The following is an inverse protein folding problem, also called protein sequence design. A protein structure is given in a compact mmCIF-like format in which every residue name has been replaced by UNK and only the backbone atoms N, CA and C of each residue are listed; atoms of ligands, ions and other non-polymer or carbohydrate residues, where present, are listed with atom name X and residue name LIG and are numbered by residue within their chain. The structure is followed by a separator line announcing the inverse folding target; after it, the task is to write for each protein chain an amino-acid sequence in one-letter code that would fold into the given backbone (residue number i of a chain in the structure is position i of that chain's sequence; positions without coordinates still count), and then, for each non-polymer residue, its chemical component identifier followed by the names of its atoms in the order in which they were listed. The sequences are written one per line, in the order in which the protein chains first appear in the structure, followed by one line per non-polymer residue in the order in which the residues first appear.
data_IF_323938420466
#
_entry.id   IF_323938420466
#
_cell.length_a   1.000
_cell.length_b   1.000
_cell.length_c   1.000
_cell.angle_alpha   90.00
_cell.angle_beta   90.00
_cell.angle_gamma   90.00
#
_symmetry.space_group_name_H-M   'P 1'
#
loop_
_entity.id
_entity.type
_entity.pdbx_description
1 polymer ?
#
# COMPACT_ATOMS: atom_id res chain seq x y z
N UNK A 1 49.58 66.99 -34.73
CA UNK A 1 48.41 66.70 -35.27
C UNK A 1 48.14 65.74 -36.77
N UNK A 2 46.98 65.19 -36.35
CA UNK A 2 45.59 64.77 -36.13
C UNK A 2 45.53 63.74 -35.02
N UNK A 3 44.39 63.43 -34.40
CA UNK A 3 42.99 64.33 -34.37
C UNK A 3 42.48 62.98 -33.65
N UNK A 4 40.93 63.50 -32.83
CA UNK A 4 39.83 63.18 -32.84
C UNK A 4 39.77 61.32 -31.42
N UNK A 5 39.11 61.29 -30.78
CA UNK A 5 37.67 61.86 -30.38
C UNK A 5 36.54 61.12 -30.14
N UNK A 6 36.54 60.63 -28.88
CA UNK A 6 35.35 59.48 -28.42
C UNK A 6 35.18 58.54 -27.19
N UNK A 7 34.56 58.29 -25.81
CA UNK A 7 34.87 57.24 -25.00
C UNK A 7 33.23 56.89 -25.52
N UNK A 8 33.53 55.45 -25.48
CA UNK A 8 32.08 54.52 -25.60
C UNK A 8 32.31 53.29 -25.99
N UNK A 9 31.86 51.96 -26.36
CA UNK A 9 31.11 51.91 -24.95
C UNK A 9 31.20 50.48 -24.06
N UNK A 10 30.48 50.92 -22.68
CA UNK A 10 30.69 49.24 -21.99
C UNK A 10 30.07 48.22 -22.52
N UNK A 11 31.19 47.54 -22.70
CA UNK A 11 30.74 45.64 -23.49
C UNK A 11 29.86 45.28 -21.07
N UNK A 12 28.67 44.67 -22.32
CA UNK A 12 27.61 44.57 -21.61
C UNK A 12 28.26 42.89 -20.48
N UNK A 13 27.71 42.95 -19.26
CA UNK A 13 27.93 41.74 -18.35
C UNK A 13 27.25 40.92 -19.21
N UNK A 14 27.22 39.89 -19.77
CA UNK A 14 26.37 38.62 -20.54
C UNK A 14 25.30 38.10 -19.12
N UNK A 15 24.41 38.48 -19.75
CA UNK A 15 23.01 38.52 -18.49
C UNK A 15 22.85 36.84 -17.83
N UNK A 16 22.69 37.35 -16.73
CA UNK A 16 22.21 36.03 -15.64
C UNK A 16 21.27 34.80 -16.32
N UNK A 17 21.68 33.72 -16.81
CA UNK A 17 21.28 32.63 -17.17
C UNK A 17 19.95 32.38 -15.75
N UNK A 18 19.28 33.27 -16.70
CA UNK A 18 17.63 32.29 -16.04
C UNK A 18 17.48 31.08 -15.82
N UNK A 19 17.79 30.37 -14.19
CA UNK A 19 17.67 29.38 -14.14
C UNK A 19 16.29 28.73 -14.52
N UNK A 20 16.18 28.24 -15.28
CA UNK A 20 15.12 27.30 -15.65
C UNK A 20 14.86 26.24 -14.37
N UNK A 21 14.21 26.74 -13.41
CA UNK A 21 13.47 25.22 -12.17
C UNK A 21 13.16 24.36 -12.70
N UNK A 22 13.61 23.08 -12.76
CA UNK A 22 13.13 22.06 -13.03
C UNK A 22 11.51 21.73 -13.10
N UNK A 23 10.74 21.88 -14.03
CA UNK A 23 9.52 22.18 -14.11
C UNK A 23 8.68 21.38 -13.39
N UNK A 24 8.30 21.29 -12.26
CA UNK A 24 7.51 20.97 -11.25
C UNK A 24 6.96 19.47 -12.40
N UNK A 25 7.01 17.95 -12.12
CA UNK A 25 6.80 16.76 -12.74
C UNK A 25 5.13 16.90 -13.19
N UNK A 26 3.93 17.49 -13.54
CA UNK A 26 2.64 16.92 -13.24
C UNK A 26 2.39 15.45 -13.37
N UNK A 27 1.22 15.30 -12.94
CA UNK A 27 0.78 13.99 -12.76
C UNK A 27 -0.18 14.19 -14.43
N UNK A 28 0.08 12.80 -14.50
CA UNK A 28 -1.11 12.69 -15.89
C UNK A 28 -2.19 10.89 -15.24
N UNK A 29 -3.08 12.12 -15.31
CA UNK A 29 -4.40 11.88 -14.92
C UNK A 29 -4.94 10.66 -15.42
N UNK A 30 -5.04 10.94 -17.16
CA UNK A 30 -5.22 9.83 -18.36
C UNK A 30 -5.58 8.60 -17.74
N UNK A 31 -3.95 7.96 -17.81
CA UNK A 31 -3.49 6.70 -17.59
C UNK A 31 -4.01 6.39 -16.30
N UNK A 32 -3.80 7.26 -15.31
CA UNK A 32 -4.12 6.58 -13.65
C UNK A 32 -5.51 5.87 -14.00
N UNK A 33 -6.65 7.04 -14.26
CA UNK A 33 -7.96 6.85 -14.52
C UNK A 33 -8.32 5.29 -15.44
N UNK A 34 -7.65 5.20 -16.55
CA UNK A 34 -7.71 4.05 -17.51
C UNK A 34 -6.87 2.79 -16.94
N UNK A 35 -5.88 2.83 -15.96
CA UNK A 35 -5.51 2.09 -15.14
C UNK A 35 -6.47 1.43 -13.94
N UNK A 36 -7.15 2.73 -13.20
CA UNK A 36 -8.22 2.11 -12.24
C UNK A 36 -9.36 1.47 -12.86
N UNK A 37 -9.55 2.11 -13.68
CA UNK A 37 -10.98 1.43 -14.41
C UNK A 37 -10.98 0.14 -14.61
N UNK A 38 -9.87 0.02 -15.42
CA UNK A 38 -9.65 -1.65 -16.25
C UNK A 38 -9.30 -2.70 -15.24
N UNK A 39 -8.50 -2.10 -13.91
CA UNK A 39 -8.20 -2.60 -12.81
C UNK A 39 -9.73 -2.98 -11.96
N UNK A 40 -10.59 -2.12 -12.08
CA UNK A 40 -11.64 -2.79 -11.32
C UNK A 40 -12.37 -3.81 -12.37
N UNK A 41 -12.99 -3.20 -13.17
CA UNK A 41 -13.26 -4.16 -14.18
C UNK A 41 -13.15 -5.38 -14.32
N UNK A 42 -12.01 -5.71 -14.53
CA UNK A 42 -11.01 -6.85 -14.35
C UNK A 42 -11.16 -7.50 -13.14
N UNK A 43 -11.32 -6.65 -11.98
CA UNK A 43 -11.88 -7.66 -10.67
C UNK A 43 -13.34 -7.47 -10.86
N UNK A 44 -14.25 -7.07 -11.11
CA UNK A 44 -15.78 -7.39 -11.28
C UNK A 44 -15.88 -8.52 -11.78
N UNK A 45 -15.62 -8.47 -13.10
CA UNK A 45 -15.07 -9.80 -13.97
C UNK A 45 -14.83 -11.23 -13.18
N UNK A 46 -13.68 -11.28 -12.35
CA UNK A 46 -13.17 -12.28 -12.29
C UNK A 46 -14.06 -12.85 -10.93
N UNK A 47 -14.41 -11.59 -10.10
CA UNK A 47 -15.55 -12.22 -9.05
C UNK A 47 -16.86 -12.28 -9.41
N UNK A 48 -17.44 -12.06 -10.47
CA UNK A 48 -18.82 -12.35 -11.59
C UNK A 48 -19.55 -13.49 -10.59
N UNK A 49 -18.72 -14.53 -10.65
CA UNK A 49 -19.53 -15.94 -10.75
C UNK A 49 -20.45 -16.06 -9.53
N UNK A 50 -19.39 -15.75 -8.46
CA UNK A 50 -19.33 -15.73 -7.00
C UNK A 50 -21.33 -14.76 -6.57
N UNK A 51 -21.68 -13.71 -7.45
CA UNK A 51 -22.67 -13.12 -7.37
C UNK A 51 -23.43 -13.83 -8.03
N UNK A 52 -23.01 -14.29 -9.43
CA UNK A 52 -24.02 -14.51 -10.53
C UNK A 52 -24.73 -15.83 -10.10
N UNK A 53 -23.82 -16.99 -8.58
CA UNK A 53 -24.01 -18.51 -8.31
C UNK A 53 -25.36 -18.18 -7.57
N UNK A 54 -25.52 -16.83 -6.49
CA UNK A 54 -25.88 -16.96 -5.68
C UNK A 54 -25.70 -17.13 -4.53
N UNK A 55 -24.74 -17.85 -4.51
CA UNK A 55 -24.05 -18.72 -3.12
C UNK A 55 -22.54 -17.64 -2.60
N UNK A 56 -22.40 -16.74 -2.97
CA UNK A 56 -21.68 -15.69 -2.36
C UNK A 56 -20.21 -16.33 -1.78
N UNK A 57 -20.16 -15.96 -0.71
CA UNK A 57 -18.75 -16.25 -0.30
C UNK A 57 -18.34 -17.98 -0.42
N UNK A 58 -19.82 -18.59 0.01
CA UNK A 58 -20.04 -19.94 0.38
C UNK A 58 -19.64 -20.72 -0.70
N UNK A 59 -19.49 -20.62 -1.95
CA UNK A 59 -18.78 -20.98 -3.53
C UNK A 59 -17.71 -21.36 -3.26
N UNK A 60 -17.15 -22.55 -3.97
CA UNK A 60 -16.03 -23.26 -3.34
C UNK A 60 -15.02 -22.36 -4.31
N UNK A 61 -15.39 -22.10 -5.65
CA UNK A 61 -14.63 -21.46 -6.39
C UNK A 61 -13.89 -19.84 -5.68
N UNK A 62 -14.06 -19.35 -4.55
CA UNK A 62 -13.81 -18.18 -3.76
C UNK A 62 -12.40 -18.26 -3.97
N UNK A 63 -11.82 -19.35 -3.33
CA UNK A 63 -10.24 -20.06 -2.94
C UNK A 63 -9.68 -19.56 -4.67
N UNK A 64 -10.58 -19.70 -5.62
CA UNK A 64 -9.41 -19.68 -7.08
C UNK A 64 -9.95 -18.32 -7.16
N UNK A 65 -10.89 -17.56 -7.50
CA UNK A 65 -10.88 -16.34 -8.01
C UNK A 65 -10.74 -15.09 -7.11
N UNK A 66 -10.27 -15.30 -5.14
CA UNK A 66 -9.71 -14.17 -4.49
C UNK A 66 -8.02 -13.85 -4.81
N UNK A 67 -7.60 -15.24 -4.99
CA UNK A 67 -5.97 -14.86 -5.89
C UNK A 67 -5.88 -14.56 -6.92
N UNK A 68 -7.01 -14.88 -7.95
CA UNK A 68 -6.96 -14.22 -9.72
C UNK A 68 -7.04 -13.28 -9.39
N UNK A 69 -8.19 -12.58 -8.86
CA UNK A 69 -8.31 -11.07 -8.68
C UNK A 69 -7.21 -10.44 -8.11
N UNK A 70 -6.43 -10.61 -7.31
CA UNK A 70 -4.68 -9.86 -7.14
C UNK A 70 -4.34 -9.77 -8.54
N UNK A 71 -4.29 -10.26 -9.43
CA UNK A 71 -3.31 -10.28 -10.36
C UNK A 71 -4.45 -9.42 -11.52
N UNK A 72 -5.17 -8.56 -11.30
CA UNK A 72 -6.04 -7.44 -12.21
C UNK A 72 -5.21 -6.32 -11.94
N UNK A 73 -4.56 -5.75 -11.05
CA UNK A 73 -4.14 -4.16 -11.13
C UNK A 73 -2.49 -4.50 -12.02
N UNK A 74 -1.90 -5.34 -11.94
CA UNK A 74 -1.02 -6.01 -12.85
C UNK A 74 -1.49 -6.16 -14.16
N UNK A 75 -2.09 -6.69 -14.33
CA UNK A 75 -3.09 -6.85 -16.07
C UNK A 75 -2.93 -5.19 -16.33
N UNK A 76 -4.01 -4.82 -15.43
CA UNK A 76 -4.44 -2.98 -15.96
C UNK A 76 -3.16 -2.43 -16.18
N UNK A 77 -2.28 -2.35 -15.61
CA UNK A 77 -0.68 -1.80 -15.09
C UNK A 77 0.32 -2.33 -17.07
N UNK A 78 0.21 -3.20 -16.68
CA UNK A 78 0.70 -3.68 -18.40
C UNK A 78 -0.14 -3.41 -19.48
N UNK A 79 -1.29 -3.14 -19.63
CA UNK A 79 -2.68 -2.77 -20.55
C UNK A 79 -1.73 -1.50 -20.67
N UNK A 80 -1.92 -0.47 -19.23
CA UNK A 80 -1.30 0.74 -20.00
C UNK A 80 -0.27 1.27 -20.36
N UNK A 81 0.88 0.78 -19.65
CA UNK A 81 2.32 0.86 -19.88
C UNK A 81 2.16 0.61 -21.47
N UNK A 82 1.68 -0.85 -21.60
CA UNK A 82 1.97 -1.09 -23.42
C UNK A 82 1.01 -0.36 -24.18
N UNK A 83 -0.20 0.08 -23.79
CA UNK A 83 -1.16 0.48 -25.19
C UNK A 83 -1.45 2.10 -25.30
N UNK A 84 -1.00 3.13 -23.66
CA UNK A 84 -1.20 3.85 -23.69
C UNK A 84 -0.75 4.79 -23.93
N UNK A 85 1.05 4.22 -23.07
CA UNK A 85 2.08 4.72 -22.64
C UNK A 85 3.02 4.42 -23.86
N UNK A 86 3.11 2.90 -24.43
CA UNK A 86 3.67 2.34 -25.29
C UNK A 86 4.95 2.36 -25.07
N UNK A 87 4.96 2.13 -24.09
CA UNK A 87 6.66 1.86 -23.27
C UNK A 87 6.59 -0.02 -23.44
N UNK A 88 8.29 -0.03 -24.02
CA UNK A 88 8.39 -1.87 -24.38
C UNK A 88 9.35 -1.95 -24.11
N UNK A 89 9.58 -3.35 -23.60
CA UNK A 89 10.94 -4.27 -23.53
C UNK A 89 11.40 -3.65 -22.11
N UNK A 90 12.66 -3.73 -21.67
CA UNK A 90 13.33 -2.99 -20.18
C UNK A 90 13.03 -1.81 -19.41
N UNK A 91 12.26 -0.96 -20.31
CA UNK A 91 11.75 -0.02 -19.82
C UNK A 91 10.75 -0.29 -19.40
N UNK A 92 9.74 -1.25 -19.64
CA UNK A 92 8.22 -1.42 -18.62
C UNK A 92 8.78 -1.81 -17.27
N UNK A 93 9.93 -2.40 -16.45
CA UNK A 93 10.18 -3.02 -15.51
C UNK A 93 11.31 -1.76 -14.64
N UNK A 94 11.31 -0.82 -15.32
CA UNK A 94 12.19 0.82 -15.00
C UNK A 94 10.90 1.82 -14.73
N UNK A 95 9.93 0.97 -15.35
CA UNK A 95 8.53 2.31 -15.04
C UNK A 95 7.65 2.02 -14.10
N UNK A 96 7.72 0.38 -13.53
CA UNK A 96 7.04 -0.36 -12.42
C UNK A 96 8.28 -0.22 -11.26
N UNK A 97 9.42 0.64 -11.21
CA UNK A 97 10.00 0.42 -9.97
C UNK A 97 10.99 -0.66 -9.54
N UNK A 98 10.66 -1.80 -10.35
CA UNK A 98 11.14 -3.01 -10.28
C UNK A 98 13.05 -3.21 -10.78
N UNK A 99 13.84 -1.95 -11.44
CA UNK A 99 15.15 -1.76 -11.71
C UNK A 99 15.05 0.15 -12.13
N UNK A 100 16.37 0.33 -11.24
CA UNK A 100 17.47 -0.67 -10.18
C UNK A 100 16.85 -0.08 -8.98
N UNK A 101 16.48 -0.76 -7.74
CA UNK A 101 16.37 -0.57 -6.26
C UNK A 101 17.72 -0.12 -5.90
N UNK A 102 18.36 0.94 -5.84
CA UNK A 102 18.83 2.00 -4.83
C UNK A 102 18.37 2.77 -4.27
N UNK A 103 19.01 2.92 -2.67
CA UNK A 103 19.75 1.80 -2.24
C UNK A 103 18.94 0.68 -1.56
N UNK A 104 19.48 -0.45 -1.76
CA UNK A 104 18.55 -1.56 -1.39
C UNK A 104 19.02 -2.29 -0.19
N UNK A 105 19.75 -1.68 0.87
CA UNK A 105 20.23 -1.86 1.87
C UNK A 105 19.35 -0.92 2.86
N UNK A 106 19.03 -0.13 2.30
CA UNK A 106 18.02 1.07 3.19
C UNK A 106 16.51 0.45 3.07
N UNK A 107 16.39 0.06 1.58
CA UNK A 107 15.31 -0.77 1.32
C UNK A 107 14.93 -1.59 2.10
N UNK A 108 15.51 -2.64 2.16
CA UNK A 108 15.65 -4.02 2.38
C UNK A 108 14.68 -3.72 4.35
N UNK A 109 16.15 -3.07 4.58
CA UNK A 109 15.72 -2.64 6.19
C UNK A 109 14.61 -1.72 6.76
N UNK A 110 14.08 -1.28 6.21
CA UNK A 110 12.77 -0.46 6.17
C UNK A 110 11.59 -1.28 6.11
N UNK A 111 12.03 -2.28 4.71
CA UNK A 111 11.03 -3.17 4.42
C UNK A 111 10.85 -4.35 5.74
N UNK A 112 11.91 -4.30 6.49
CA UNK A 112 11.83 -6.00 7.77
C UNK A 112 11.27 -4.60 8.49
N UNK A 113 11.90 -3.69 8.75
CA UNK A 113 11.18 -2.70 10.02
C UNK A 113 9.81 -2.37 9.59
N UNK A 114 9.10 -2.25 8.72
CA UNK A 114 7.85 -2.13 8.85
C UNK A 114 7.04 -3.77 8.79
N UNK A 115 8.00 -4.84 7.98
CA UNK A 115 7.31 -6.28 8.44
C UNK A 115 7.44 -6.43 10.07
N UNK A 116 8.21 -6.12 10.62
CA UNK A 116 8.49 -6.07 12.47
C UNK A 116 7.74 -5.47 13.04
N UNK A 117 7.26 -4.32 12.65
CA UNK A 117 6.66 -3.65 12.87
C UNK A 117 4.93 -3.79 12.85
N UNK A 118 4.69 -3.75 12.01
CA UNK A 118 3.63 -4.28 11.76
C UNK A 118 3.08 -5.90 12.87
N UNK A 119 3.91 -6.62 12.79
CA UNK A 119 3.35 -8.12 13.28
C UNK A 119 3.71 -7.95 14.77
N UNK A 120 4.52 -6.52 15.36
CA UNK A 120 4.48 -6.31 16.62
C UNK A 120 3.63 -5.64 17.22
N UNK A 121 2.37 -4.77 16.86
CA UNK A 121 1.23 -4.11 16.35
C UNK A 121 0.53 -4.43 17.26
N UNK A 122 -0.17 -6.06 16.73
CA UNK A 122 -0.88 -6.79 17.48
C UNK A 122 -0.65 -6.92 18.92
N UNK A 123 0.61 -7.48 19.31
CA UNK A 123 0.87 -7.97 20.10
C UNK A 123 1.25 -7.15 21.18
N UNK A 124 1.54 -5.68 21.12
CA UNK A 124 1.82 -4.18 21.85
C UNK A 124 0.28 -4.07 22.18
N UNK A 125 -0.61 -4.07 21.42
CA UNK A 125 -2.35 -3.48 21.70
C UNK A 125 -2.79 -4.82 23.03
N UNK A 126 -2.49 -6.06 22.66
CA UNK A 126 -2.72 -6.54 23.13
C UNK A 126 -2.41 -6.74 24.64
N UNK A 127 -1.06 -6.39 24.61
CA UNK A 127 -0.82 -6.37 26.10
C UNK A 127 -1.02 -5.14 26.59
N UNK A 128 -1.02 -3.70 26.23
CA UNK A 128 -1.56 -2.32 26.57
C UNK A 128 -3.41 -3.34 27.03
N UNK A 129 -4.19 -3.69 25.79
CA UNK A 129 -5.69 -4.02 26.69
C UNK A 129 -5.54 -4.36 28.03
N UNK A 130 -4.69 -5.78 27.93
CA UNK A 130 -4.65 -6.68 29.61
C UNK A 130 -3.81 -5.65 30.34
N UNK A 131 -2.92 -4.93 30.47
CA UNK A 131 -3.02 -3.58 31.27
C UNK A 131 -3.83 -2.88 31.34
N UNK A 132 -5.16 -2.51 31.16
CA UNK A 132 -6.41 -1.98 30.86
C UNK A 132 -7.59 -2.75 31.60
N UNK A 133 -6.73 -3.82 32.11
CA UNK A 133 -8.46 -4.46 32.22
C UNK A 133 -9.49 -5.28 31.40
N UNK A 134 -9.21 -4.59 29.56
CA UNK A 134 -10.15 -5.10 28.77
C UNK A 134 -10.06 -6.40 27.94
N UNK A 135 -9.03 -7.58 28.52
CA UNK A 135 -8.98 -8.83 28.27
C UNK A 135 -7.67 -9.78 29.23
N UNK A 136 -8.17 -10.77 29.14
CA UNK A 136 -7.43 -11.70 30.25
C UNK A 136 -6.56 -11.99 29.89
N UNK A 137 -5.00 -11.71 29.66
CA UNK A 137 -4.13 -12.67 29.10
C UNK A 137 -3.77 -13.67 29.97
N UNK A 138 -4.21 -14.75 28.81
CA UNK A 138 -3.70 -16.55 29.57
C UNK A 138 -2.90 -16.96 28.60
N UNK A 139 -1.46 -16.99 28.52
CA UNK A 139 -0.60 -17.62 27.59
C UNK A 139 -0.19 -18.67 28.01
N UNK A 140 -0.90 -19.37 28.42
CA UNK A 140 -0.75 -21.11 28.98
C UNK A 140 -1.52 -21.92 28.42
N UNK A 141 -3.09 -21.46 28.24
CA UNK A 141 -3.61 -22.30 27.64
C UNK A 141 -4.70 -21.39 26.45
N UNK A 142 -4.72 -20.41 26.76
CA UNK A 142 -4.63 -18.92 25.11
C UNK A 142 -6.25 -18.95 24.98
N UNK A 143 -6.72 -19.14 26.33
CA UNK A 143 -8.75 -18.67 26.44
C UNK A 143 -9.00 -18.08 25.54
N UNK A 144 -8.35 -16.83 25.17
CA UNK A 144 -9.02 -15.80 24.12
C UNK A 144 -8.98 -16.20 22.84
N UNK A 145 -7.92 -17.26 22.54
CA UNK A 145 -7.93 -17.31 21.22
C UNK A 145 -8.77 -18.69 20.90
N UNK A 146 -8.76 -19.41 21.94
CA UNK A 146 -9.95 -20.73 22.48
C UNK A 146 -11.05 -20.02 21.87
N UNK A 147 -11.70 -18.99 22.38
CA UNK A 147 -13.03 -18.24 21.85
C UNK A 147 -13.24 -18.11 21.19
N UNK A 148 -12.20 -16.90 20.23
CA UNK A 148 -12.08 -16.68 18.51
C UNK A 148 -12.31 -17.86 17.79
N UNK A 149 -11.61 -18.90 18.15
CA UNK A 149 -11.43 -20.39 17.36
C UNK A 149 -12.72 -20.70 17.21
N UNK A 150 -13.82 -20.82 18.46
CA UNK A 150 -15.01 -21.64 18.82
C UNK A 150 -15.95 -20.59 18.09
N UNK A 151 -15.82 -19.44 18.04
CA UNK A 151 -16.97 -17.95 17.48
C UNK A 151 -17.09 -18.21 15.86
N UNK A 152 -15.97 -19.31 15.38
CA UNK A 152 -15.79 -19.51 14.30
C UNK A 152 -16.53 -20.93 13.50
N UNK A 153 -16.19 -21.72 14.86
CA UNK A 153 -17.39 -22.99 14.22
C UNK A 153 -18.95 -23.12 14.34
N UNK A 154 -19.42 -23.86 13.74
CA UNK A 154 -20.99 -23.65 14.07
C UNK A 154 -21.50 -24.20 15.53
N UNK A 155 -22.73 -24.03 15.78
CA UNK A 155 -22.91 -23.87 16.98
C UNK A 155 -22.94 -25.58 17.46
N UNK A 156 -22.76 -26.02 18.40
CA UNK A 156 -22.44 -27.41 18.90
C UNK A 156 -21.34 -28.25 18.16
N UNK A 157 -19.91 -27.90 17.34
CA UNK A 157 -19.04 -28.16 16.97
C UNK A 157 -17.68 -27.56 18.03
N UNK A 158 -16.88 -28.45 17.81
CA UNK A 158 -15.30 -28.57 18.74
C UNK A 158 -14.43 -28.50 17.79
N UNK A 159 -13.65 -27.88 18.35
CA UNK A 159 -12.28 -27.85 17.27
C UNK A 159 -11.97 -28.87 17.04
N UNK A 160 -11.52 -30.01 16.17
CA UNK A 160 -10.68 -31.15 16.09
C UNK A 160 -9.49 -30.92 16.98
N UNK A 161 -8.78 -30.06 16.76
CA UNK A 161 -7.16 -30.27 17.69
C UNK A 161 -7.61 -29.11 18.65
N UNK A 162 -6.44 -29.40 19.57
CA UNK A 162 -5.93 -29.03 21.15
C UNK A 162 -5.70 -27.50 20.27
N UNK A 163 -5.95 -26.72 21.17
CA UNK A 163 -5.70 -24.75 20.97
C UNK A 163 -3.80 -24.77 21.23
N UNK A 164 -3.02 -25.49 21.74
CA UNK A 164 -1.95 -25.33 21.55
C UNK A 164 -1.63 -25.92 20.52
N UNK A 165 -1.98 -27.48 19.97
CA UNK A 165 -1.37 -28.13 18.96
C UNK A 165 -1.77 -26.75 17.58
N UNK A 166 -3.03 -26.51 17.32
CA UNK A 166 -3.64 -25.51 16.39
C UNK A 166 -2.44 -24.41 16.53
N UNK A 167 -2.22 -23.48 17.71
CA UNK A 167 -1.15 -22.47 18.04
C UNK A 167 0.21 -22.76 17.34
N UNK A 168 0.74 -24.22 17.42
CA UNK A 168 1.81 -24.72 17.26
C UNK A 168 2.00 -24.90 15.41
N UNK A 169 0.54 -25.76 15.03
CA UNK A 169 0.64 -25.67 13.64
C UNK A 169 0.68 -24.25 12.80
N UNK A 170 0.07 -23.29 13.21
CA UNK A 170 -0.32 -22.11 12.58
C UNK A 170 1.06 -21.34 12.75
N UNK A 171 2.01 -21.45 13.53
CA UNK A 171 3.17 -20.93 13.92
C UNK A 171 4.35 -21.62 12.79
N UNK A 172 3.80 -22.81 12.65
CA UNK A 172 4.59 -23.38 11.42
C UNK A 172 4.62 -23.21 9.86
N UNK A 173 3.10 -22.79 9.83
CA UNK A 173 2.49 -22.98 8.33
C UNK A 173 2.68 -21.34 8.36
N UNK A 174 3.33 -20.42 9.02
CA UNK A 174 3.14 -19.23 9.12
C UNK A 174 4.45 -18.76 8.10
N UNK A 175 4.80 -19.15 7.83
CA UNK A 175 6.05 -19.24 6.87
C UNK A 175 5.92 -19.83 5.16
N UNK A 176 5.68 -21.04 5.49
CA UNK A 176 4.61 -21.53 4.07
C UNK A 176 3.25 -20.59 3.48
N UNK A 177 3.01 -19.97 4.43
CA UNK A 177 1.23 -19.50 4.11
C UNK A 177 1.90 -18.21 3.75
N UNK A 178 3.19 -17.18 4.31
CA UNK A 178 3.44 -16.11 4.07
C UNK A 178 3.98 -16.20 2.16
N UNK A 179 4.73 -17.30 1.96
CA UNK A 179 5.33 -17.29 0.91
C UNK A 179 4.69 -17.37 -0.20
N UNK A 180 3.38 -18.08 0.02
CA UNK A 180 2.25 -18.53 -0.75
C UNK A 180 1.46 -17.30 -1.08
N UNK A 181 1.40 -16.45 0.01
CA UNK A 181 0.53 -15.27 0.16
C UNK A 181 1.36 -13.78 -0.35
N UNK A 182 3.19 -14.14 -0.46
CA UNK A 182 4.08 -13.53 -1.43
C UNK A 182 3.49 -13.60 -2.87
N UNK A 183 3.26 -14.81 -3.43
CA UNK A 183 3.23 -14.90 -4.80
C UNK A 183 1.57 -14.23 -5.47
N UNK A 184 0.59 -14.32 -4.99
CA UNK A 184 -0.24 -13.66 -4.70
C UNK A 184 -0.57 -12.15 -4.72
N UNK A 185 0.29 -11.68 -3.61
CA UNK A 185 -0.19 -9.92 -3.61
C UNK A 185 1.41 -9.49 -4.79
N UNK A 186 2.33 -10.05 -5.44
CA UNK A 186 2.72 -9.76 -6.59
C UNK A 186 1.89 -8.92 -7.75
N UNK A 187 1.03 -9.10 -7.59
CA UNK A 187 -0.07 -8.65 -8.66
C UNK A 187 -0.48 -7.24 -8.19
N UNK A 188 -0.29 -7.22 -7.02
CA UNK A 188 -1.10 -6.24 -6.67
C UNK A 188 0.14 -4.93 -6.23
N UNK A 189 1.33 -5.92 -5.65
CA UNK A 189 2.47 -5.03 -5.89
C UNK A 189 2.40 -3.86 -7.15
N UNK A 190 2.61 -4.79 -8.13
CA UNK A 190 2.85 -4.16 -9.65
C UNK A 190 1.72 -2.92 -10.08
N UNK A 191 0.77 -3.43 -9.54
CA UNK A 191 -0.34 -2.34 -9.96
C UNK A 191 -0.21 -1.40 -9.11
N UNK A 192 -0.17 -1.60 -7.92
CA UNK A 192 -0.26 -0.39 -6.93
C UNK A 192 0.92 0.27 -6.51
N UNK A 193 2.13 -0.34 -6.44
CA UNK A 193 3.18 0.55 -6.17
C UNK A 193 4.24 0.57 -7.12
N UNK A 194 4.07 -0.60 -8.48
CA UNK A 194 5.01 -0.25 -9.35
C UNK A 194 4.02 1.27 -10.39
N UNK A 195 2.79 1.02 -10.47
CA UNK A 195 2.45 1.59 -11.46
C UNK A 195 1.62 3.01 -10.83
N UNK A 196 0.99 2.87 -9.91
CA UNK A 196 0.14 4.04 -9.12
C UNK A 196 1.23 4.88 -8.29
N UNK A 197 1.67 4.02 -7.43
CA UNK A 197 2.17 5.12 -6.68
C UNK A 197 3.65 5.53 -7.51
N UNK A 198 4.09 5.20 -8.75
CA UNK A 198 5.28 6.21 -9.37
C UNK A 198 4.23 7.08 -10.39
N UNK A 199 3.47 7.04 -10.65
CA UNK A 199 2.46 7.60 -11.04
C UNK A 199 1.83 9.07 -10.66
N UNK A 200 1.72 8.96 -8.92
CA UNK A 200 1.15 9.92 -8.15
C UNK A 200 2.54 10.41 -7.73
N UNK A 201 3.91 9.77 -7.67
CA UNK A 201 4.86 10.45 -7.32
C UNK A 201 4.92 12.31 -7.12
N UNK A 202 4.10 12.96 -8.10
CA UNK A 202 4.39 14.47 -8.09
C UNK A 202 3.52 15.25 -7.20
N UNK A 203 2.75 14.58 -6.30
CA UNK A 203 1.86 15.16 -5.47
C UNK A 203 2.78 15.21 -4.22
N UNK A 204 3.44 14.33 -3.68
CA UNK A 204 4.15 14.37 -2.92
C UNK A 204 3.60 12.76 -2.27
N UNK A 205 4.36 12.29 -1.03
CA UNK A 205 3.88 11.37 -0.52
C UNK A 205 2.83 10.92 -0.08
N UNK A 206 2.27 11.79 1.11
CA UNK A 206 1.02 11.73 1.54
C UNK A 206 -0.33 11.54 0.39
N UNK A 207 -0.48 12.86 -0.35
CA UNK A 207 -1.60 12.64 -1.13
C UNK A 207 -1.64 11.07 -1.87
N UNK A 208 -0.25 10.63 -2.43
CA UNK A 208 0.24 9.74 -2.72
C UNK A 208 -0.62 8.21 -2.44
N UNK A 209 -0.38 8.44 -0.99
CA UNK A 209 -0.57 7.63 -0.16
C UNK A 209 -2.06 7.50 0.39
N UNK A 210 -2.47 8.63 0.58
CA UNK A 210 -4.10 8.47 0.69
C UNK A 210 -4.98 8.11 -0.51
N UNK A 211 -4.49 8.73 -1.76
CA UNK A 211 -5.20 8.36 -3.25
C UNK A 211 -5.25 6.76 -3.32
N UNK A 212 -3.49 6.51 -2.84
CA UNK A 212 -3.25 4.90 -3.17
C UNK A 212 -4.42 4.18 -2.14
N UNK A 213 -4.46 4.32 -1.06
CA UNK A 213 -5.30 3.94 -0.14
C UNK A 213 -6.77 3.88 -0.15
N UNK A 214 -7.32 4.81 -0.51
CA UNK A 214 -8.88 4.70 -1.50
C UNK A 214 -9.47 4.30 -2.83
N UNK A 215 -8.48 4.23 -3.54
CA UNK A 215 -8.54 3.28 -4.58
C UNK A 215 -8.57 1.76 -4.20
N UNK A 216 -7.48 1.49 -3.66
CA UNK A 216 -7.09 0.04 -2.94
C UNK A 216 -8.28 -0.36 -2.71
N UNK A 217 -9.02 0.32 -1.31
CA UNK A 217 -10.14 0.23 -0.36
C UNK A 217 -11.12 -0.23 -1.34
N UNK A 218 -11.21 1.24 -2.35
CA UNK A 218 -12.72 0.93 -3.14
C UNK A 218 -12.01 -0.70 -4.39
N UNK A 219 -11.07 -0.82 -5.07
CA UNK A 219 -11.07 -2.14 -5.74
C UNK A 219 -11.59 -3.37 -5.06
N UNK A 220 -11.30 -3.29 -3.59
CA UNK A 220 -12.05 -4.72 -2.70
C UNK A 220 -13.92 -4.96 -3.23
N UNK A 221 -14.31 -3.79 -3.34
CA UNK A 221 -15.69 -3.66 -3.52
C UNK A 221 -16.22 -4.91 -3.75
N UNK A 222 -16.05 -5.79 -4.92
CA UNK A 222 -16.96 -6.77 -5.36
C UNK A 222 -16.92 -8.31 -4.57
N UNK A 223 -15.74 -8.28 -3.59
CA UNK A 223 -15.62 -8.78 -2.06
C UNK A 223 -16.36 -8.71 -0.77
N UNK A 224 -16.13 -7.21 -0.92
CA UNK A 224 -16.80 -6.87 0.42
C UNK A 224 -18.41 -6.72 0.40
N UNK A 225 -18.70 -6.27 -0.36
CA UNK A 225 -20.32 -6.29 -0.90
C UNK A 225 -20.86 -7.67 -0.81
N UNK A 226 -20.03 -8.59 -0.77
CA UNK A 226 -20.58 -10.25 -0.30
C UNK A 226 -20.52 -10.36 0.92
N UNK A 227 -20.04 -9.19 1.67
CA UNK A 227 -19.84 -9.94 3.39
C UNK A 227 -18.22 -9.88 3.69
N UNK A 228 -17.47 -10.05 2.20
CA UNK A 228 -15.85 -10.25 3.10
C UNK A 228 -15.01 -9.44 3.68
N UNK A 229 -14.48 -9.92 4.63
CA UNK A 229 -13.43 -9.08 6.02
C UNK A 229 -14.25 -8.39 7.16
N UNK A 230 -15.08 -7.64 6.75
CA UNK A 230 -16.40 -7.04 7.93
C UNK A 230 -17.72 -7.54 7.92
N UNK A 231 -17.67 -8.64 7.55
CA UNK A 231 -19.07 -9.81 7.65
C UNK A 231 -20.51 -8.48 6.95
N UNK A 232 -19.86 -7.21 6.29
CA UNK A 232 -21.34 -6.40 5.75
C UNK A 232 -21.49 -6.59 4.75
N UNK A 233 -22.21 -6.45 4.13
CA UNK A 233 -22.71 -6.10 2.14
C UNK A 233 -23.38 -5.44 1.95
N UNK A 234 -23.30 -4.00 3.12
CA UNK A 234 -23.33 -2.37 2.45
C UNK A 234 -22.08 -1.76 2.03
N UNK A 235 -22.31 -0.53 1.66
CA UNK A 235 -21.07 0.59 1.79
C UNK A 235 -20.56 1.03 2.58
N UNK A 236 -20.99 0.73 3.96
CA UNK A 236 -20.50 0.97 5.19
C UNK A 236 -19.30 -0.37 5.42
N UNK A 237 -19.25 -1.46 4.74
CA UNK A 237 -18.32 -2.20 4.87
C UNK A 237 -16.81 -1.37 3.72
N UNK A 238 -17.01 -1.58 2.75
CA UNK A 238 -15.96 -0.58 1.54
C UNK A 238 -15.60 0.71 2.26
N UNK A 239 -16.78 1.77 2.68
CA UNK A 239 -15.96 2.76 3.65
C UNK A 239 -15.05 2.20 5.10
N UNK A 240 -15.64 1.31 5.64
CA UNK A 240 -14.27 1.25 6.98
C UNK A 240 -13.23 0.56 6.39
N UNK A 241 -13.47 -0.37 4.79
CA UNK A 241 -11.95 -0.45 4.46
C UNK A 241 -11.15 0.75 4.23
N UNK A 242 -11.46 1.34 3.37
CA UNK A 242 -11.06 3.05 2.81
C UNK A 242 -9.96 3.58 4.64
N UNK A 243 -11.48 3.68 5.39
CA UNK A 243 -11.09 4.57 6.74
C UNK A 243 -9.87 3.52 7.46
N UNK A 244 -9.82 2.46 7.01
CA UNK A 244 -8.71 1.58 7.40
C UNK A 244 -7.22 2.12 7.18
N UNK A 245 -7.24 1.61 5.77
CA UNK A 245 -6.30 1.96 4.97
C UNK A 245 -5.78 3.68 4.87
N UNK A 246 -6.42 4.22 4.79
CA UNK A 246 -6.33 5.87 4.97
C UNK A 246 -5.54 6.00 6.47
N UNK A 247 -6.31 5.55 7.90
CA UNK A 247 -5.43 5.68 9.13
C UNK A 247 -4.60 5.65 9.18
N UNK A 248 -3.65 4.85 8.53
CA UNK A 248 -2.50 4.25 8.50
C UNK A 248 -1.44 5.61 8.22
N UNK A 249 -1.79 6.26 7.27
CA UNK A 249 -1.52 7.98 6.92
C UNK A 249 -0.87 8.83 7.87
N UNK A 250 -2.48 9.42 8.49
CA UNK A 250 -2.10 10.17 9.26
C UNK A 250 -1.89 10.26 10.92
N UNK A 251 -1.48 8.88 11.52
CA UNK A 251 -0.61 8.32 12.42
C UNK A 251 0.66 9.45 12.66
N UNK A 252 1.40 10.01 11.77
CA UNK A 252 2.79 10.26 11.42
C UNK A 252 2.87 11.51 11.66
N UNK A 253 1.78 12.38 11.83
CA UNK A 253 1.50 14.17 11.64
C UNK A 253 2.14 14.48 13.40
N UNK A 254 1.67 13.47 14.32
CA UNK A 254 2.36 13.94 15.85
C UNK A 254 3.80 13.27 15.96
N UNK A 255 4.96 12.75 14.88
CA UNK A 255 6.06 12.49 14.63
C UNK A 255 7.32 13.47 13.92
N UNK A 256 6.56 13.82 13.05
CA UNK A 256 6.92 14.72 12.10
C UNK A 256 6.89 15.93 12.96
N UNK A 257 6.09 16.42 13.24
CA UNK A 257 5.82 18.07 13.62
C UNK A 257 6.78 18.04 15.39
N UNK A 258 6.85 16.76 16.09
CA UNK A 258 8.06 17.35 17.15
C UNK A 258 9.26 16.92 16.80
N UNK A 259 9.67 16.19 15.90
CA UNK A 259 11.40 16.21 15.28
C UNK A 259 11.54 17.46 14.36
N UNK A 260 11.00 18.21 13.86
CA UNK A 260 11.49 19.42 13.43
C UNK A 260 11.54 20.73 14.46
N UNK A 261 10.86 20.64 15.48
CA UNK A 261 11.52 21.50 16.64
C UNK A 261 12.80 21.68 17.29
N UNK A 262 12.57 20.26 17.16
CA UNK A 262 14.22 19.82 17.97
C UNK A 262 15.59 19.86 16.94
N UNK A 263 15.16 19.99 15.93
CA UNK A 263 16.37 20.42 14.51
C UNK A 263 17.12 21.98 15.02
N UNK A 264 16.63 22.42 15.26
CA UNK A 264 17.06 24.33 14.60
C UNK A 264 17.42 25.21 16.12
N UNK A 265 18.64 24.25 16.85
CA UNK A 265 19.72 24.60 17.97
C UNK A 265 20.53 24.28 17.63
N UNK A 266 21.57 24.39 16.25
CA UNK A 266 22.77 24.66 16.14
C UNK A 266 23.41 25.36 14.84
N UNK A 267 23.23 26.57 15.18
CA UNK A 267 24.03 27.03 14.08
C UNK A 267 24.28 28.87 14.35
N UNK A 268 24.74 29.41 15.74
CA UNK A 268 25.67 30.42 15.33
C UNK A 268 26.74 30.56 16.48
N UNK A 269 28.16 30.31 16.00
CA UNK A 269 29.03 30.96 16.95
C UNK A 269 30.20 31.46 15.43
N UNK A 270 29.94 32.58 15.91
CA UNK A 270 31.14 33.33 14.39
C UNK A 270 32.78 33.52 15.17
N UNK A 271 33.18 32.85 13.90
CA UNK A 271 34.61 33.36 14.31
C UNK A 271 35.24 34.01 12.64
#
# INVERSE_FOLDING_TARGET
MPGGGGPGPSGAVPGSASGTAPGAARVRWIPIVVFYVLACALAWLVISPLWISGKGLQNPLLGVLSPLMMYTPAAAALFVLMVVQRVRGRAVLASLGMWPIRPLKRTLLLSLAALVGTALLPIVVTFIAAGLGLVRLDLVNFSGFAQVLQSQMPAGQTYPLSVRTTVIVQLVMLLPASATNAMFTVGEEIGWRGFLMSSLRPLGTWPALGISGAMWGLWHAPLILLGYDFGRRDALGVLLMIVSCGSLARCSDGYASAAATSGRRYSVMPH
#
